data_IF_124176783979
#
_entry.id   IF_124176783979
#
_cell.length_a   1.000
_cell.length_b   1.000
_cell.length_c   1.000
_cell.angle_alpha   90.00
_cell.angle_beta   90.00
_cell.angle_gamma   90.00
#
_symmetry.space_group_name_H-M   'P 1'
#
loop_
_entity.id
_entity.type
_entity.pdbx_description
1 polymer ?
#
# COMPACT_ATOMS: atom_id res chain seq x y z
N UNK A 1 23.95 5.63 4.77
CA UNK A 1 23.02 4.41 5.09
C UNK A 1 21.56 4.87 6.14
N UNK A 2 20.79 3.78 5.49
CA UNK A 2 19.43 3.87 5.98
C UNK A 2 19.46 3.23 7.46
N UNK A 3 19.33 3.28 8.68
CA UNK A 3 18.99 3.08 9.58
C UNK A 3 17.62 2.24 9.69
N UNK A 4 17.80 0.77 9.56
CA UNK A 4 16.94 -0.11 9.57
C UNK A 4 16.45 -0.71 10.28
N UNK A 5 15.53 -1.27 11.03
CA UNK A 5 14.86 -2.68 11.67
C UNK A 5 13.81 -3.52 11.03
N UNK A 6 14.82 -4.85 10.97
CA UNK A 6 13.62 -5.80 10.40
C UNK A 6 12.86 -6.50 11.40
N UNK A 7 11.76 -6.14 10.69
CA UNK A 7 10.13 -6.55 10.89
C UNK A 7 9.59 -7.36 10.83
N UNK A 8 9.65 -8.65 10.97
CA UNK A 8 8.44 -9.92 10.73
C UNK A 8 7.16 -9.18 10.93
N UNK A 9 6.89 -9.93 9.41
CA UNK A 9 5.19 -9.19 8.87
C UNK A 9 4.23 -10.80 8.79
N UNK A 10 2.73 -10.37 9.31
CA UNK A 10 1.52 -11.31 8.97
C UNK A 10 0.80 -11.51 7.82
N UNK A 11 0.97 -12.43 7.33
CA UNK A 11 -0.11 -12.66 5.73
C UNK A 11 -1.72 -13.21 6.51
N UNK A 12 -2.68 -12.58 6.06
CA UNK A 12 -3.81 -12.55 6.46
C UNK A 12 -4.74 -12.42 5.02
N UNK A 13 -5.53 -13.51 4.45
CA UNK A 13 -6.56 -13.60 3.44
C UNK A 13 -7.70 -14.07 3.51
N UNK A 14 -8.57 -13.29 2.52
CA UNK A 14 -9.58 -13.72 2.58
C UNK A 14 -10.02 -15.14 2.54
N UNK A 15 -9.46 -16.07 2.12
CA UNK A 15 -9.78 -17.45 2.42
C UNK A 15 -9.02 -17.84 3.72
N UNK A 16 -8.28 -17.47 4.68
CA UNK A 16 -8.22 -18.22 6.16
C UNK A 16 -9.65 -18.25 6.38
N UNK A 17 -10.22 -19.06 7.18
CA UNK A 17 -11.14 -19.48 8.58
C UNK A 17 -11.31 -18.55 9.02
N UNK A 18 -12.98 -18.17 9.07
CA UNK A 18 -13.63 -17.15 9.63
C UNK A 18 -13.20 -15.58 9.13
N UNK A 19 -12.14 -15.84 7.86
CA UNK A 19 -11.78 -14.49 6.93
C UNK A 19 -13.37 -13.49 6.81
N UNK A 20 -13.02 -12.02 7.17
CA UNK A 20 -13.97 -11.34 6.83
C UNK A 20 -13.99 -10.74 4.92
N UNK A 21 -15.35 -10.35 4.63
CA UNK A 21 -15.38 -10.49 3.19
C UNK A 21 -15.67 -9.46 2.85
N UNK A 22 -14.71 -8.53 1.42
CA UNK A 22 -14.35 -7.79 1.01
C UNK A 22 -15.89 -7.47 0.17
N UNK A 23 -17.53 -6.92 0.22
CA UNK A 23 -18.37 -7.38 -0.51
C UNK A 23 -19.25 -6.35 -0.64
N UNK A 24 -19.46 -5.81 -2.14
CA UNK A 24 -20.39 -4.67 -2.45
C UNK A 24 -21.83 -3.82 -1.41
N UNK A 25 -20.99 -3.76 -0.15
CA UNK A 25 -21.56 -3.25 1.08
C UNK A 25 -20.85 -2.50 2.04
N UNK A 26 -21.56 -1.25 1.98
CA UNK A 26 -20.94 -0.04 2.81
C UNK A 26 -20.62 -0.58 4.69
N UNK A 27 -19.20 -0.23 4.80
CA UNK A 27 -18.06 -0.75 5.83
C UNK A 27 -17.43 -2.12 5.84
N UNK A 28 -17.74 -2.69 4.30
CA UNK A 28 -16.97 -4.20 4.70
C UNK A 28 -15.21 -3.76 4.31
N UNK A 29 -15.35 -2.45 3.54
CA UNK A 29 -13.49 -2.37 3.79
C UNK A 29 -12.89 -2.58 5.14
N UNK A 30 -14.41 -1.26 6.03
CA UNK A 30 -13.53 -1.54 7.24
C UNK A 30 -13.48 -2.10 8.03
N UNK A 31 -14.40 -3.46 7.56
CA UNK A 31 -14.26 -4.21 8.46
C UNK A 31 -13.17 -5.76 8.37
N UNK A 32 -12.63 -5.32 7.19
CA UNK A 32 -11.39 -6.18 6.69
C UNK A 32 -10.45 -5.61 7.74
N UNK A 33 -10.17 -4.65 7.33
CA UNK A 33 -9.20 -3.51 8.12
C UNK A 33 -9.68 -3.39 9.70
N UNK A 34 -10.16 -3.64 10.30
CA UNK A 34 -10.79 -3.53 11.84
C UNK A 34 -10.21 -5.29 12.03
N UNK A 35 -10.75 -6.30 11.28
CA UNK A 35 -10.51 -7.91 11.61
C UNK A 35 -8.87 -7.91 11.71
N UNK A 36 -8.40 -7.88 10.48
CA UNK A 36 -6.51 -7.77 10.76
C UNK A 36 -5.74 -6.72 10.97
N UNK A 37 -6.24 -5.86 11.51
CA UNK A 37 -5.62 -4.43 12.26
C UNK A 37 -5.22 -4.82 13.55
N UNK A 38 -7.14 -4.75 14.56
CA UNK A 38 -7.15 -4.54 15.78
C UNK A 38 -7.61 -6.00 16.58
N UNK A 39 -8.45 -6.73 16.00
CA UNK A 39 -9.50 -7.40 16.53
C UNK A 39 -8.83 -9.35 16.42
N UNK A 40 -8.37 -9.54 15.24
CA UNK A 40 -7.66 -10.62 14.63
C UNK A 40 -9.16 -11.42 14.64
N UNK A 41 -9.17 -12.70 14.01
CA UNK A 41 -10.06 -13.18 13.53
C UNK A 41 -9.64 -14.92 13.09
N UNK A 42 -10.67 -15.82 13.71
CA UNK A 42 -10.32 -17.15 13.66
C UNK A 42 -8.85 -17.42 14.08
N UNK A 43 -8.30 -18.16 14.18
CA UNK A 43 -6.68 -18.08 14.88
C UNK A 43 -5.81 -17.45 14.31
N UNK A 44 -5.92 -16.26 13.62
CA UNK A 44 -5.11 -15.02 13.09
C UNK A 44 -5.13 -14.18 13.89
N UNK A 45 -3.72 -13.55 14.47
CA UNK A 45 -4.03 -12.77 15.70
C UNK A 45 -4.11 -11.10 14.96
N UNK A 46 -4.40 -10.44 15.51
CA UNK A 46 -4.24 -9.50 15.36
C UNK A 46 -2.86 -8.64 15.14
N UNK A 47 -3.09 -7.39 14.14
CA UNK A 47 -1.23 -6.85 14.22
C UNK A 47 -0.83 -5.77 15.00
N UNK A 48 -1.58 -5.85 16.16
CA UNK A 48 -1.33 -4.85 17.06
C UNK A 48 -1.40 -3.46 16.94
N UNK A 49 -3.07 -3.16 16.29
CA UNK A 49 -3.09 -1.32 15.85
C UNK A 49 -4.21 -1.01 16.95
N UNK A 50 -4.48 0.27 17.14
CA UNK A 50 -5.28 0.93 18.34
C UNK A 50 -6.77 1.09 16.76
N UNK A 51 -7.80 1.09 17.12
CA UNK A 51 -8.85 2.09 16.52
C UNK A 51 -9.60 3.24 17.45
N UNK A 52 -8.64 4.24 17.55
CA UNK A 52 -8.83 5.36 18.16
C UNK A 52 -10.68 6.47 17.65
N UNK A 53 -10.78 5.62 16.91
CA UNK A 53 -12.51 6.43 16.21
C UNK A 53 -13.35 5.11 15.66
N UNK A 54 -14.41 4.98 16.27
CA UNK A 54 -15.52 3.85 14.94
C UNK A 54 -16.64 4.90 15.29
N UNK A 55 -17.45 5.61 13.95
CA UNK A 55 -18.65 5.47 13.90
C UNK A 55 -19.11 5.22 12.86
N UNK A 56 -20.37 4.04 12.70
CA UNK A 56 -20.93 3.29 11.43
C UNK A 56 -19.91 3.36 10.60
N UNK A 57 -20.08 3.86 9.71
CA UNK A 57 -18.93 3.04 8.07
C UNK A 57 -17.16 3.65 8.13
N UNK A 58 -17.12 4.67 9.23
CA UNK A 58 -16.34 5.05 9.73
C UNK A 58 -15.27 4.84 10.92
N UNK A 59 -14.07 4.75 10.09
CA UNK A 59 -13.08 4.07 11.24
C UNK A 59 -11.31 4.99 11.16
N UNK A 60 -10.98 4.96 12.38
CA UNK A 60 -9.12 5.69 12.29
C UNK A 60 -8.74 4.46 13.05
N UNK A 61 -7.47 3.85 11.76
CA UNK A 61 -6.67 3.06 12.63
C UNK A 61 -5.63 3.60 12.86
N UNK A 62 -4.52 3.39 13.75
CA UNK A 62 -3.37 3.87 14.10
C UNK A 62 -2.43 2.50 14.87
N UNK A 63 -1.07 3.06 14.43
CA UNK A 63 -0.15 2.06 15.13
C UNK A 63 -0.02 2.39 16.40
N UNK A 64 0.09 1.25 17.49
CA UNK A 64 0.61 1.33 18.69
C UNK A 64 2.02 1.64 19.18
N UNK A 65 2.42 1.48 17.89
CA UNK A 65 3.92 0.92 18.15
C UNK A 65 4.93 2.10 18.84
N UNK A 66 5.45 1.97 19.71
CA UNK A 66 5.92 3.52 20.71
C UNK A 66 7.01 4.34 19.38
N UNK A 67 7.75 3.37 18.48
CA UNK A 67 8.66 4.26 17.64
C UNK A 67 7.52 4.88 16.45
N UNK A 68 6.12 4.51 16.04
CA UNK A 68 5.63 4.79 15.04
C UNK A 68 5.25 6.65 15.30
N UNK A 69 4.88 7.17 14.08
CA UNK A 69 4.78 9.34 13.99
C UNK A 69 3.50 9.27 15.12
N UNK A 70 2.38 8.72 14.82
CA UNK A 70 1.32 8.55 15.17
C UNK A 70 0.06 8.91 14.36
N UNK A 71 0.91 9.06 13.06
CA UNK A 71 -0.09 9.45 11.91
C UNK A 71 -1.20 8.48 12.20
N UNK A 72 -2.49 8.68 11.78
CA UNK A 72 -3.58 7.61 11.67
C UNK A 72 -4.14 7.70 10.28
N UNK A 73 -4.85 6.19 10.15
CA UNK A 73 -5.59 6.57 8.71
C UNK A 73 -6.84 6.44 9.33
N UNK A 74 -7.31 7.39 8.58
CA UNK A 74 -8.73 7.39 8.45
C UNK A 74 -9.59 6.40 7.12
N UNK A 75 -10.44 5.77 7.44
CA UNK A 75 -11.46 4.86 6.40
C UNK A 75 -13.02 5.61 6.64
N UNK A 76 -13.13 6.49 5.67
CA UNK A 76 -14.65 6.67 5.64
C UNK A 76 -15.32 5.45 3.98
N UNK A 77 -16.06 4.62 4.74
CA UNK A 77 -16.92 3.36 4.01
C UNK A 77 -18.02 3.58 4.06
N UNK A 78 -18.91 4.64 4.01
CA UNK A 78 -20.45 5.05 3.39
C UNK A 78 -20.95 4.43 2.52
N UNK A 79 -19.95 4.52 1.44
CA UNK A 79 -20.39 3.51 0.05
C UNK A 79 -20.32 2.53 -0.33
N UNK A 80 -20.93 1.85 -0.78
CA UNK A 80 -20.81 0.33 -1.32
C UNK A 80 -19.88 -0.15 -2.27
N UNK A 81 -18.90 0.42 -2.95
CA UNK A 81 -18.28 0.13 -3.91
C UNK A 81 -16.73 1.00 -3.15
N UNK A 82 -16.88 2.26 -2.91
CA UNK A 82 -15.36 3.15 -2.81
C UNK A 82 -15.77 3.32 -1.09
N UNK A 83 -13.81 4.03 -0.76
CA UNK A 83 -14.30 4.84 0.61
C UNK A 83 -13.58 6.09 0.32
N UNK A 84 -13.36 6.83 1.35
CA UNK A 84 -12.71 7.68 1.48
C UNK A 84 -11.54 7.95 2.41
N UNK A 85 -10.53 8.16 2.15
CA UNK A 85 -9.32 7.54 3.30
C UNK A 85 -8.32 9.28 3.32
N UNK A 86 -7.91 9.18 4.76
CA UNK A 86 -7.07 9.86 4.98
C UNK A 86 -6.50 10.24 5.75
N UNK A 87 -4.98 10.66 5.77
CA UNK A 87 -4.01 10.92 7.22
C UNK A 87 -4.55 12.00 8.49
N UNK A 88 -4.29 11.64 8.93
CA UNK A 88 -5.16 12.17 10.39
C UNK A 88 -4.06 12.70 11.42
N UNK A 89 -4.08 13.64 12.14
CA UNK A 89 -2.77 13.54 13.63
C UNK A 89 -3.50 14.44 14.75
N UNK A 90 -3.36 14.05 15.68
CA UNK A 90 -4.60 14.31 16.87
C UNK A 90 -6.10 13.85 17.13
N UNK A 91 -5.78 12.45 16.32
CA UNK A 91 -7.46 11.86 16.64
C UNK A 91 -7.76 11.41 17.22
N UNK A 92 -7.61 11.96 18.87
CA UNK A 92 -8.29 11.33 19.82
C UNK A 92 -9.65 11.81 19.88
N UNK A 93 -10.23 12.59 19.15
CA UNK A 93 -11.93 12.46 19.09
C UNK A 93 -11.93 12.99 17.69
N UNK A 94 -13.39 13.14 16.89
CA UNK A 94 -13.30 13.21 15.75
C UNK A 94 -13.48 15.17 15.46
N UNK A 95 -13.85 15.35 16.50
CA UNK A 95 -14.09 17.21 16.73
C UNK A 95 -12.31 17.76 16.92
N UNK A 96 -11.42 17.03 17.10
CA UNK A 96 -10.03 17.01 17.46
C UNK A 96 -9.21 16.82 16.25
N UNK A 97 -9.74 15.64 15.00
CA UNK A 97 -8.77 15.41 14.16
C UNK A 97 -8.31 15.90 13.34
N UNK A 98 -6.98 16.04 13.28
CA UNK A 98 -6.70 17.33 12.05
C UNK A 98 -6.24 16.26 10.63
N UNK A 99 -7.32 16.70 9.78
CA UNK A 99 -6.91 15.50 8.16
C UNK A 99 -5.67 16.57 7.92
N UNK A 100 -5.12 15.59 7.44
CA UNK A 100 -3.63 16.51 6.93
C UNK A 100 -3.52 15.85 6.00
N UNK A 101 -3.79 14.89 4.91
CA UNK A 101 -3.66 14.76 3.64
C UNK A 101 -4.92 13.52 3.20
N UNK A 102 -5.80 13.95 2.52
CA UNK A 102 -6.35 13.46 1.36
C UNK A 102 -6.59 14.07 0.08
N UNK A 103 -7.01 13.15 -1.03
CA UNK A 103 -6.81 13.98 -1.95
C UNK A 103 -8.25 14.48 -2.19
N UNK A 104 -8.05 15.50 -2.43
CA UNK A 104 -9.59 15.81 -2.57
C UNK A 104 -10.82 15.77 -3.35
N UNK A 105 -10.52 14.41 -4.55
CA UNK A 105 -11.42 14.11 -5.58
C UNK A 105 -11.07 12.72 -5.90
N UNK A 106 -9.94 11.94 -4.84
CA UNK A 106 -9.63 10.41 -5.45
C UNK A 106 -10.53 9.57 -4.67
N UNK A 107 -10.88 8.60 -4.78
CA UNK A 107 -11.59 7.61 -4.04
C UNK A 107 -11.15 6.72 -3.70
N UNK A 108 -10.98 5.43 -2.62
CA UNK A 108 -10.14 4.10 -3.10
C UNK A 108 -11.71 3.35 -3.63
N UNK A 109 -11.73 2.86 -4.82
CA UNK A 109 -12.68 2.14 -5.37
C UNK A 109 -12.21 0.35 -4.69
N UNK A 110 -13.09 -0.22 -4.64
CA UNK A 110 -12.74 -1.47 -3.73
C UNK A 110 -13.76 -2.41 -4.61
N UNK A 111 -15.09 -1.97 -4.63
CA UNK A 111 -15.55 -2.35 -5.74
C UNK A 111 -16.06 -1.96 -7.40
N UNK A 112 -15.92 -2.65 -8.18
CA UNK A 112 -17.12 -2.61 -9.28
C UNK A 112 -18.17 -2.42 -9.60
N UNK A 113 -19.22 -2.20 -10.52
CA UNK A 113 -20.47 -2.28 -10.59
C UNK A 113 -20.78 -3.40 -10.81
N UNK A 114 -20.47 -4.72 -11.34
CA UNK A 114 -21.16 -5.81 -11.60
C UNK A 114 -20.46 -7.47 -10.54
N UNK A 115 -19.63 -6.76 -10.09
CA UNK A 115 -18.70 -7.61 -8.72
C UNK A 115 -19.48 -7.51 -7.19
N UNK A 116 -19.74 -8.17 -6.74
CA UNK A 116 -20.46 -8.35 -5.50
C UNK A 116 -19.45 -8.85 -4.30
N UNK A 117 -18.52 -9.48 -4.66
CA UNK A 117 -17.12 -9.70 -3.89
C UNK A 117 -15.86 -9.85 -4.76
N UNK A 118 -14.89 -9.62 -3.76
CA UNK A 118 -13.41 -9.58 -4.23
C UNK A 118 -12.77 -10.14 -2.88
N UNK A 119 -11.66 -10.81 -3.56
CA UNK A 119 -10.81 -11.68 -2.32
C UNK A 119 -9.20 -10.64 -2.28
N UNK A 120 -9.03 -10.48 -1.25
CA UNK A 120 -7.73 -9.67 -0.68
C UNK A 120 -7.11 -10.39 0.34
N UNK A 121 -5.69 -9.80 0.22
CA UNK A 121 -4.47 -10.58 1.14
C UNK A 121 -3.75 -9.01 1.69
N UNK A 122 -3.98 -8.92 2.96
CA UNK A 122 -3.34 -7.95 3.97
C UNK A 122 -1.90 -8.58 4.37
N UNK A 123 -0.91 -7.63 4.15
CA UNK A 123 0.38 -8.25 4.88
C UNK A 123 0.56 -6.84 5.65
N UNK A 124 1.23 -6.93 6.69
CA UNK A 124 2.22 -6.12 7.83
C UNK A 124 2.77 -6.36 8.67
N UNK A 125 3.15 -5.28 9.72
CA UNK A 125 3.46 -5.49 11.04
C UNK A 125 2.89 -3.92 11.51
N UNK A 126 3.74 -4.08 13.11
CA UNK A 126 3.12 -2.97 14.29
C UNK A 126 3.32 -1.83 13.56
N UNK A 127 3.98 -1.14 12.11
CA UNK A 127 4.25 -0.14 11.78
C UNK A 127 4.01 0.33 10.54
N UNK A 128 3.50 -0.46 9.71
CA UNK A 128 2.56 -0.74 8.42
C UNK A 128 2.89 -1.73 7.89
N UNK A 129 1.34 -1.35 6.77
CA UNK A 129 1.00 -2.49 5.92
C UNK A 129 0.57 -2.44 4.80
N UNK A 130 0.24 -3.10 3.90
CA UNK A 130 -0.54 -3.04 2.60
C UNK A 130 -1.73 -4.26 2.25
N UNK A 131 -3.04 -3.35 2.44
CA UNK A 131 -4.06 -4.26 1.95
C UNK A 131 -4.02 -4.19 -0.06
N UNK A 132 -3.82 -5.55 -0.23
CA UNK A 132 -4.07 -5.75 -1.60
C UNK A 132 -5.95 -6.34 -2.18
N UNK A 133 -6.46 -6.11 -3.19
CA UNK A 133 -7.16 -6.80 -3.30
C UNK A 133 -7.55 -7.12 -4.91
N UNK A 134 -8.17 -7.70 -5.56
CA UNK A 134 -9.07 -8.06 -6.74
C UNK A 134 -9.45 -7.04 -7.42
N UNK A 135 -8.34 -6.43 -8.75
CA UNK A 135 -8.80 -5.29 -9.46
C UNK A 135 -9.55 -5.96 -10.78
N UNK A 136 -10.14 -5.18 -11.68
CA UNK A 136 -10.33 -5.85 -13.11
C UNK A 136 -10.20 -6.79 -14.01
N UNK A 137 -8.52 -6.00 -14.53
CA UNK A 137 -7.63 -7.47 -14.42
C UNK A 137 -6.09 -7.65 -13.75
N UNK A 138 -6.00 -6.65 -12.81
CA UNK A 138 -5.06 -6.69 -12.13
C UNK A 138 -5.10 -6.89 -10.20
N UNK A 139 -4.46 -5.62 -10.12
CA UNK A 139 -4.22 -5.88 -8.49
C UNK A 139 -4.41 -4.97 -8.25
N UNK A 140 -5.49 -4.24 -6.93
CA UNK A 140 -5.22 -2.63 -6.29
C UNK A 140 -4.82 -2.87 -4.76
N UNK A 141 -4.18 -1.81 -4.38
CA UNK A 141 -3.03 -1.67 -3.05
C UNK A 141 -4.04 -0.52 -2.56
N UNK A 142 -3.68 -0.80 -1.19
CA UNK A 142 -3.71 0.53 -0.23
C UNK A 142 -2.41 -0.08 0.73
N UNK A 143 -1.75 1.16 0.30
CA UNK A 143 -0.53 0.81 1.52
C UNK A 143 -0.26 2.31 2.62
N UNK A 144 -0.29 2.08 3.95
CA UNK A 144 -0.11 3.10 5.18
C UNK A 144 0.85 2.64 6.02
N UNK A 145 1.60 3.63 6.68
CA UNK A 145 2.53 3.52 7.59
C UNK A 145 3.70 4.06 7.41
N UNK A 146 4.16 3.90 8.81
CA UNK A 146 5.86 4.16 8.46
C UNK A 146 6.84 3.71 7.76
N UNK A 147 7.65 4.63 7.41
CA UNK A 147 9.10 3.95 6.42
C UNK A 147 10.01 4.77 7.16
N UNK A 148 11.17 3.70 7.14
CA UNK A 148 12.79 4.45 7.56
C UNK A 148 13.29 5.21 6.35
N UNK A 149 13.54 5.96 7.05
CA UNK A 149 13.73 7.70 6.81
C UNK A 149 15.29 7.91 6.95
N UNK A 150 15.54 9.11 5.83
CA UNK A 150 17.35 9.54 5.85
C UNK A 150 17.21 10.73 6.77
N UNK A 151 15.73 11.35 6.93
CA UNK A 151 15.77 12.59 7.57
C UNK A 151 16.00 12.59 8.95
N UNK A 152 16.90 13.83 9.76
CA UNK A 152 17.26 13.64 11.04
C UNK A 152 15.95 13.71 11.53
N UNK A 153 15.66 13.11 12.90
CA UNK A 153 14.66 13.34 13.66
C UNK A 153 13.04 13.52 13.05
N UNK A 154 12.58 12.93 11.89
CA UNK A 154 11.72 12.87 11.11
C UNK A 154 10.60 12.29 11.62
N UNK A 155 9.46 13.52 11.69
CA UNK A 155 8.33 13.20 12.50
C UNK A 155 7.12 13.02 11.56
N UNK A 156 7.48 12.96 10.24
CA UNK A 156 7.10 13.06 9.12
C UNK A 156 6.79 11.56 8.20
N UNK A 157 8.01 10.61 8.38
CA UNK A 157 8.18 9.53 7.83
C UNK A 157 6.55 8.70 7.80
N UNK A 158 5.53 8.84 7.85
CA UNK A 158 4.55 8.35 7.78
C UNK A 158 3.71 8.07 6.06
N UNK A 159 3.64 7.25 5.31
CA UNK A 159 2.96 7.52 3.79
C UNK A 159 1.88 6.62 3.69
N UNK A 160 1.33 6.83 2.36
CA UNK A 160 -0.08 6.27 2.30
C UNK A 160 -0.04 6.48 0.26
N UNK A 161 -0.32 5.52 0.20
CA UNK A 161 -0.72 4.98 -1.27
C UNK A 161 -1.94 4.15 -1.57
N UNK A 162 -2.79 4.36 -2.47
CA UNK A 162 -3.90 3.93 -3.17
C UNK A 162 -3.67 3.81 -4.61
N UNK A 163 -4.04 2.43 -5.69
CA UNK A 163 -4.78 2.81 -6.61
C UNK A 163 -6.08 3.42 -6.59
N UNK A 164 -6.32 4.43 -7.99
CA UNK A 164 -7.15 5.19 -7.77
C UNK A 164 -8.01 5.29 -9.26
N UNK A 165 -9.36 5.24 -9.36
CA UNK A 165 -10.04 5.66 -10.65
C UNK A 165 -10.13 7.26 -10.91
N UNK A 166 -9.51 7.89 -9.82
CA UNK A 166 -10.00 8.91 -9.64
C UNK A 166 -11.14 9.60 -8.93
N UNK A 167 -12.11 10.20 -9.38
CA UNK A 167 -13.40 10.26 -8.86
C UNK A 167 -15.02 9.58 -9.21
N UNK A 168 -14.47 8.65 -9.88
CA UNK A 168 -15.58 7.25 -9.96
C UNK A 168 -15.61 6.66 -8.87
N UNK A 169 -16.79 6.72 -8.61
CA UNK A 169 -17.75 5.95 -7.84
C UNK A 169 -17.54 4.12 -7.19
N UNK A 170 -16.82 3.69 -8.31
CA UNK A 170 -16.58 2.48 -8.88
C UNK A 170 -15.41 1.88 -9.51
N UNK A 171 -14.39 0.65 -9.12
CA UNK A 171 -13.36 0.37 -9.94
C UNK A 171 -13.87 0.00 -11.19
N UNK A 172 -12.64 0.75 -11.92
CA UNK A 172 -12.73 0.62 -13.70
C UNK A 172 -11.57 0.02 -13.73
N UNK A 173 -10.80 0.54 -15.23
CA UNK A 173 -9.55 -0.18 -15.53
C UNK A 173 -8.56 0.87 -15.63
N UNK A 174 -9.08 2.32 -15.01
CA UNK A 174 -8.33 3.59 -15.44
C UNK A 174 -6.86 3.85 -14.12
N UNK A 175 -7.03 2.72 -13.26
CA UNK A 175 -6.17 3.48 -11.95
C UNK A 175 -4.75 2.75 -12.37
N UNK A 176 -3.78 3.91 -12.24
CA UNK A 176 -2.61 3.63 -12.46
C UNK A 176 -1.78 2.76 -11.52
N UNK A 177 -0.22 2.22 -12.18
CA UNK A 177 0.10 1.64 -10.85
C UNK A 177 1.05 3.37 -10.15
N UNK A 178 1.65 2.89 -9.44
CA UNK A 178 2.78 3.94 -8.47
C UNK A 178 4.16 4.07 -9.31
N UNK A 179 3.70 5.75 -8.74
CA UNK A 179 4.64 7.35 -9.75
C UNK A 179 6.03 6.40 -9.53
N UNK A 180 7.04 6.59 -10.38
CA UNK A 180 8.27 5.79 -10.33
C UNK A 180 9.42 6.47 -10.86
N UNK A 181 10.20 7.50 -10.69
CA UNK A 181 11.51 7.85 -11.70
C UNK A 181 11.64 7.44 -12.33
N UNK A 182 12.03 8.20 -13.91
CA UNK A 182 12.22 7.66 -14.50
C UNK A 182 11.55 7.16 -15.90
N UNK A 183 9.92 6.50 -15.00
CA UNK A 183 9.11 5.40 -16.09
C UNK A 183 7.90 7.29 -17.05
N UNK A 184 8.05 6.52 -17.84
CA UNK A 184 7.33 7.11 -18.84
C UNK A 184 5.36 6.98 -19.04
N UNK A 185 5.01 6.12 -17.93
CA UNK A 185 3.66 5.63 -18.10
C UNK A 185 2.92 6.49 -16.78
N UNK A 186 1.84 6.62 -17.47
CA UNK A 186 0.55 6.94 -16.44
C UNK A 186 0.54 6.39 -14.72
N UNK A 187 0.85 7.34 -13.78
CA UNK A 187 0.86 6.97 -12.54
C UNK A 187 0.35 7.35 -11.50
N UNK A 188 -0.14 7.09 -10.40
CA UNK A 188 -0.26 7.61 -9.21
C UNK A 188 0.92 8.07 -8.03
N UNK A 189 0.71 9.26 -7.54
CA UNK A 189 1.40 10.05 -6.61
C UNK A 189 1.50 9.30 -5.42
N UNK A 190 2.62 9.41 -4.29
CA UNK A 190 2.07 9.17 -3.08
C UNK A 190 1.82 10.39 -1.82
N UNK A 191 1.64 9.79 -0.94
CA UNK A 191 1.22 11.14 -0.17
C UNK A 191 1.82 10.79 1.24
N UNK A 192 2.56 11.41 1.75
CA UNK A 192 3.55 11.63 3.08
C UNK A 192 2.95 12.64 3.75
N UNK A 193 2.92 12.16 5.30
CA UNK A 193 2.07 12.75 6.66
C UNK A 193 2.77 14.30 6.40
N UNK A 194 3.76 14.80 6.19
CA UNK A 194 4.47 15.81 6.55
C UNK A 194 5.77 15.94 5.78
N UNK A 195 6.31 16.93 5.63
CA UNK A 195 7.55 17.18 4.64
C UNK A 195 9.11 17.25 5.78
N UNK A 196 9.86 16.88 5.31
CA UNK A 196 11.11 16.58 5.88
C UNK A 196 11.67 17.42 6.89
N UNK A 197 11.09 18.59 6.83
CA UNK A 197 11.32 19.36 7.74
C UNK A 197 10.06 19.53 9.25
N UNK A 198 9.09 19.01 8.58
CA UNK A 198 7.98 18.92 9.60
C UNK A 198 6.86 20.32 8.87
N UNK A 199 7.67 21.24 8.57
CA UNK A 199 6.82 22.38 8.30
C UNK A 199 5.66 22.73 7.04
N UNK A 200 5.43 21.43 6.59
CA UNK A 200 4.36 21.32 5.74
C UNK A 200 3.77 19.96 5.80
N UNK A 201 2.27 20.04 6.25
CA UNK A 201 1.66 19.15 6.12
C UNK A 201 0.86 18.77 5.20
N UNK A 202 0.89 17.02 4.82
CA UNK A 202 0.35 16.52 3.57
C UNK A 202 1.42 17.04 2.40
N UNK A 203 1.45 15.82 1.81
CA UNK A 203 2.32 16.54 0.95
C UNK A 203 2.18 15.48 -0.41
N UNK A 204 1.68 15.93 -1.54
CA UNK A 204 1.09 14.92 -2.48
C UNK A 204 1.71 14.54 -3.78
N UNK A 205 2.36 14.84 -3.42
CA UNK A 205 3.75 15.02 -5.21
C UNK A 205 4.98 13.98 -4.50
N UNK A 206 5.03 12.81 -4.16
CA UNK A 206 6.09 12.38 -4.07
C UNK A 206 5.75 10.66 -4.53
N UNK A 207 7.00 10.30 -5.15
CA UNK A 207 7.05 8.90 -5.71
C UNK A 207 8.27 8.22 -5.06
N UNK A 208 8.06 6.78 -5.85
CA UNK A 208 9.76 5.97 -5.29
C UNK A 208 10.80 5.75 -6.61
N UNK A 209 11.49 5.17 -6.26
CA UNK A 209 12.69 4.85 -7.23
C UNK A 209 13.43 3.70 -6.99
N UNK A 210 13.40 2.61 -7.97
CA UNK A 210 13.97 1.35 -8.12
C UNK A 210 15.02 1.12 -8.78
N UNK A 211 15.95 0.02 -9.08
CA UNK A 211 17.01 -0.51 -10.00
C UNK A 211 16.00 -1.19 -11.40
N UNK A 212 15.50 -1.95 -10.95
CA UNK A 212 14.35 -3.00 -11.77
C UNK A 212 13.24 -2.21 -12.52
N UNK A 213 12.84 -1.11 -11.88
CA UNK A 213 11.96 -0.06 -12.40
C UNK A 213 12.98 0.65 -13.66
N UNK A 214 14.00 1.20 -13.58
CA UNK A 214 14.69 1.38 -14.69
C UNK A 214 14.08 0.75 -16.45
N UNK A 215 14.56 -0.61 -15.84
CA UNK A 215 14.34 -1.61 -17.26
C UNK A 215 13.39 -2.25 -17.32
N UNK A 216 12.48 -2.23 -16.71
CA UNK A 216 10.88 -3.15 -16.63
C UNK A 216 10.59 -3.21 -17.96
N UNK A 217 9.88 -4.40 -18.42
CA UNK A 217 9.09 -4.77 -19.03
C UNK A 217 10.12 -6.00 -19.54
N UNK A 218 10.88 -6.73 -18.93
CA UNK A 218 11.84 -7.79 -19.53
C UNK A 218 11.04 -8.95 -19.68
N UNK A 219 11.62 -9.91 -20.77
CA UNK A 219 11.26 -11.58 -20.70
C UNK A 219 10.95 -11.97 -19.15
N UNK A 220 9.97 -12.83 -19.07
CA UNK A 220 10.00 -13.78 -18.04
C UNK A 220 10.09 -15.42 -18.38
N UNK A 221 11.25 -16.19 -18.04
CA UNK A 221 12.06 -15.86 -16.95
C UNK A 221 13.40 -15.06 -17.53
N UNK A 222 14.06 -14.12 -17.17
CA UNK A 222 14.95 -13.92 -16.95
C UNK A 222 16.14 -14.72 -17.61
N UNK A 223 16.67 -13.66 -18.97
CA UNK A 223 17.96 -14.98 -20.04
C UNK A 223 18.76 -15.42 -19.01
N UNK A 224 19.35 -14.58 -18.02
CA UNK A 224 20.49 -14.55 -17.49
C UNK A 224 20.53 -15.63 -16.17
N UNK A 225 19.67 -15.31 -15.16
CA UNK A 225 19.71 -15.61 -14.15
C UNK A 225 18.44 -16.99 -14.05
N UNK A 226 18.14 -17.41 -14.97
CA UNK A 226 16.90 -18.15 -15.31
C UNK A 226 16.04 -17.89 -14.21
N UNK A 227 15.72 -16.40 -13.48
CA UNK A 227 15.03 -16.44 -12.26
C UNK A 227 14.45 -14.60 -12.53
N UNK A 228 14.40 -14.00 -11.51
CA UNK A 228 14.17 -12.59 -11.67
C UNK A 228 14.50 -11.63 -11.17
N UNK A 229 14.88 -10.84 -11.78
CA UNK A 229 14.99 -9.04 -11.06
C UNK A 229 14.03 -8.24 -10.54
N UNK A 230 14.43 -8.31 -9.23
CA UNK A 230 14.00 -7.32 -7.91
C UNK A 230 14.54 -6.37 -7.67
N UNK A 231 14.11 -5.29 -7.13
CA UNK A 231 15.04 -4.75 -5.84
C UNK A 231 13.79 -3.90 -5.62
N UNK A 232 14.31 -2.96 -4.35
CA UNK A 232 13.67 -2.36 -3.25
C UNK A 232 13.84 -0.70 -4.06
N UNK A 233 12.23 -0.74 -3.46
CA UNK A 233 11.67 1.03 -3.89
C UNK A 233 12.29 2.05 -2.35
N UNK A 234 12.93 3.13 -3.12
CA UNK A 234 12.98 3.93 -2.49
C UNK A 234 11.83 5.28 -2.23
N UNK A 235 11.20 6.23 -1.22
CA UNK A 235 10.88 7.18 -1.49
C UNK A 235 11.32 8.22 -1.62
N UNK A 236 10.78 8.86 -2.83
CA UNK A 236 11.37 10.48 -2.71
C UNK A 236 10.44 11.39 -2.46
N UNK A 237 10.88 12.60 -1.93
CA UNK A 237 10.15 14.01 -1.85
C UNK A 237 10.26 14.79 -2.64
N UNK A 238 9.31 15.89 -3.14
CA UNK A 238 9.55 16.82 -4.05
C UNK A 238 9.78 17.98 -3.52
N UNK A 239 11.49 18.47 -3.15
CA UNK A 239 11.91 19.47 -2.92
C UNK A 239 12.03 20.59 -3.85
N UNK A 240 11.44 21.87 -3.88
CA UNK A 240 11.37 22.79 -5.14
C UNK A 240 11.83 22.11 -6.46
N UNK A 241 10.85 20.96 -6.75
CA UNK A 241 10.67 20.90 -8.12
C UNK A 241 12.04 19.60 -8.39
N UNK A 242 12.65 18.79 -7.25
CA UNK A 242 13.86 18.12 -7.42
C UNK A 242 12.81 16.66 -6.24
N UNK A 243 13.40 15.88 -7.43
CA UNK A 243 12.54 14.52 -6.24
C UNK A 243 13.71 14.35 -5.38
N UNK A 244 14.55 14.06 -4.04
CA UNK A 244 15.01 13.68 -3.20
C UNK A 244 14.88 12.55 -2.27
N UNK A 245 15.76 11.70 -2.31
CA UNK A 245 15.42 10.63 -1.63
C UNK A 245 15.12 10.65 -0.14
N UNK A 246 13.58 10.31 0.27
CA UNK A 246 13.61 10.32 1.40
C UNK A 246 13.45 9.50 2.60
N UNK A 247 13.96 8.04 1.89
CA UNK A 247 14.10 6.61 2.76
C UNK A 247 13.54 5.88 2.09
N UNK A 248 13.65 4.36 2.55
CA UNK A 248 13.75 2.96 2.31
C UNK A 248 12.05 2.78 2.06
N UNK A 249 11.23 2.19 0.90
CA UNK A 249 9.96 1.76 1.23
C UNK A 249 9.89 0.45 1.80
N UNK A 250 8.91 0.16 2.37
CA UNK A 250 8.97 -1.20 3.69
C UNK A 250 8.12 -1.93 2.27
N UNK A 251 8.85 -3.39 2.14
CA UNK A 251 7.89 -4.42 1.91
C UNK A 251 7.61 -4.42 0.17
N UNK A 252 7.75 -3.54 -0.62
CA UNK A 252 7.58 -3.14 -2.02
C UNK A 252 9.00 -3.46 -2.74
N UNK A 253 8.87 -4.40 -3.73
CA UNK A 253 10.10 -3.97 -4.74
C UNK A 253 9.21 -4.51 -6.27
N UNK A 254 10.03 -3.39 -7.02
CA UNK A 254 10.19 -3.22 -7.76
C UNK A 254 10.25 -4.87 -9.23
N UNK A 255 9.51 -5.19 -9.78
CA UNK A 255 10.16 -6.17 -10.65
C UNK A 255 10.67 -5.76 -11.97
N UNK A 256 11.56 -6.05 -12.69
CA UNK A 256 11.90 -6.18 -14.30
C UNK A 256 10.87 -6.68 -15.09
N UNK A 257 10.96 -8.12 -14.71
CA UNK A 257 10.37 -9.13 -15.68
C UNK A 257 8.53 -8.39 -15.99
N UNK A 258 8.12 -9.22 -17.14
CA UNK A 258 7.49 -8.98 -17.30
C UNK A 258 6.52 -10.22 -16.99
N UNK A 259 5.16 -9.98 -16.15
CA UNK A 259 4.56 -11.42 -15.43
C UNK A 259 3.10 -11.42 -15.66
N UNK A 260 2.52 -11.15 -17.58
CA UNK A 260 1.12 -11.54 -17.46
C UNK A 260 0.87 -12.84 -17.96
N UNK A 261 2.01 -13.80 -17.58
CA UNK A 261 1.38 -15.33 -17.82
C UNK A 261 1.65 -15.56 -16.66
N UNK A 262 2.16 -15.01 -15.08
CA UNK A 262 1.78 -15.59 -14.36
C UNK A 262 0.90 -14.85 -13.61
N UNK A 263 0.32 -16.01 -12.95
CA UNK A 263 -1.01 -15.80 -11.97
C UNK A 263 -1.22 -14.02 -10.72
N UNK A 264 -1.77 -13.02 -10.41
CA UNK A 264 -1.88 -12.39 -9.48
C UNK A 264 -1.40 -13.44 -7.78
N UNK A 265 -0.80 -12.58 -7.12
CA UNK A 265 -0.44 -13.26 -5.65
C UNK A 265 0.27 -14.60 -5.80
N UNK A 266 0.75 -15.22 -6.42
CA UNK A 266 1.88 -16.60 -6.60
C UNK A 266 2.60 -16.01 -6.03
N UNK A 267 3.62 -17.26 -5.32
CA UNK A 267 4.60 -17.34 -4.77
C UNK A 267 5.85 -16.85 -5.78
N UNK A 268 6.55 -16.45 -5.32
CA UNK A 268 8.28 -16.09 -6.63
C UNK A 268 9.23 -16.83 -5.66
N UNK A 269 9.07 -17.51 -4.70
CA UNK A 269 10.08 -18.03 -3.94
C UNK A 269 11.61 -18.50 -4.61
N UNK A 270 10.56 -19.65 -5.48
CA UNK A 270 11.39 -20.52 -6.13
C UNK A 270 12.22 -19.21 -7.51
N UNK A 271 12.06 -18.21 -7.74
CA UNK A 271 12.55 -17.41 -8.47
C UNK A 271 13.78 -16.20 -8.22
N UNK A 272 13.74 -15.73 -6.90
CA UNK A 272 14.27 -14.81 -6.39
C UNK A 272 15.43 -15.56 -5.90
N UNK A 273 15.73 -16.04 -5.67
CA UNK A 273 16.75 -17.66 -4.60
C UNK A 273 17.01 -16.43 -3.52
N UNK A 274 16.03 -15.80 -2.80
CA UNK A 274 16.57 -15.44 -1.32
C UNK A 274 15.99 -16.62 -0.48
N UNK A 275 16.32 -16.03 0.62
CA UNK A 275 15.94 -16.81 2.41
C UNK A 275 14.16 -15.73 2.49
N UNK A 276 13.77 -15.04 2.19
CA UNK A 276 12.41 -14.00 1.94
C UNK A 276 11.76 -14.81 0.88
N UNK A 277 10.46 -14.73 1.45
CA UNK A 277 9.06 -15.01 0.54
C UNK A 277 8.84 -13.68 -0.24
N UNK A 278 8.13 -14.19 -1.41
CA UNK A 278 7.64 -12.93 -2.13
C UNK A 278 6.11 -13.49 -2.99
N UNK A 279 5.20 -12.43 -2.81
CA UNK A 279 4.35 -12.50 -3.80
C UNK A 279 4.22 -11.53 -4.93
N UNK A 280 3.40 -12.01 -6.18
CA UNK A 280 4.02 -11.10 -7.52
C UNK A 280 2.21 -9.99 -7.37
N UNK A 281 2.53 -9.26 -7.82
CA UNK A 281 1.06 -7.98 -8.02
C UNK A 281 1.58 -6.90 -9.39
N UNK A 282 0.25 -6.87 -9.99
CA UNK A 282 0.73 -6.01 -11.15
C UNK A 282 -0.14 -5.37 -10.70
N UNK A 283 0.00 -3.21 -10.72
CA UNK A 283 -0.96 -2.49 -10.21
C UNK A 283 -1.21 -1.49 -11.05
N UNK A 284 -1.18 -1.52 -12.20
CA UNK A 284 -1.16 -1.26 -13.18
C UNK A 284 -2.54 -1.54 -14.42
N UNK A 285 -4.15 -1.46 -14.21
CA UNK A 285 -4.80 -2.01 -14.47
C UNK A 285 -5.40 -1.85 -16.09
N UNK A 286 -4.33 -2.69 -16.45
CA UNK A 286 -4.62 -2.63 -18.05
C UNK A 286 -4.13 -4.13 -18.61
N UNK A 287 -5.20 -5.01 -18.87
CA UNK A 287 -4.87 -6.02 -19.56
C UNK A 287 -3.70 -6.24 -21.18
N UNK A 288 -3.03 -7.00 -20.41
CA UNK A 288 -1.80 -6.75 -20.98
C UNK A 288 -0.68 -5.99 -21.18
N UNK A 289 -0.59 -5.42 -19.53
CA UNK A 289 0.76 -4.45 -19.14
C UNK A 289 1.88 -5.50 -19.06
N UNK A 290 2.44 -4.95 -19.67
CA UNK A 290 4.20 -5.34 -19.82
C UNK A 290 4.58 -5.08 -18.59
N UNK A 291 4.60 -4.28 -18.08
CA UNK A 291 5.63 -3.28 -16.84
C UNK A 291 4.33 -3.24 -15.52
N UNK A 292 4.99 -2.32 -14.43
CA UNK A 292 4.02 -2.32 -13.52
C UNK A 292 3.69 -3.70 -12.43
N UNK A 293 5.01 -4.66 -12.54
CA UNK A 293 4.49 -5.66 -11.41
C UNK A 293 5.63 -5.80 -10.71
N UNK A 294 5.14 -5.89 -9.84
CA UNK A 294 6.14 -5.68 -7.73
C UNK A 294 5.80 -6.71 -7.00
N UNK A 295 6.93 -6.94 -6.54
CA UNK A 295 6.79 -8.12 -5.41
C UNK A 295 6.62 -7.45 -4.15
N UNK A 296 5.54 -8.11 -3.30
CA UNK A 296 5.74 -8.20 -1.97
C UNK A 296 6.04 -9.04 -0.76
N UNK A 297 7.21 -8.81 -0.18
CA UNK A 297 8.09 -9.45 0.57
C UNK A 297 7.03 -10.04 1.57
N UNK A 298 7.16 -10.92 2.42
CA UNK A 298 6.00 -11.98 3.04
C UNK A 298 7.05 -12.52 3.99
N UNK A 299 7.63 -11.95 4.58
CA UNK A 299 9.21 -12.94 5.70
C UNK A 299 8.69 -11.33 6.76
N UNK A 300 9.84 -10.38 6.33
CA UNK A 300 9.87 -9.08 7.06
C UNK A 300 10.10 -7.85 6.41
N UNK A 301 9.76 -6.86 7.00
CA UNK A 301 9.61 -5.34 6.17
C UNK A 301 10.89 -4.45 7.13
N UNK A 302 12.16 -3.70 6.50
CA UNK A 302 12.49 -2.31 7.16
C UNK A 302 11.67 -2.07 7.99
N UNK A 303 11.62 -1.28 8.68
CA UNK A 303 11.07 -0.14 9.78
C UNK A 303 11.61 0.93 10.09
#
# INVERSE_FOLDING_TARGET
>A
MIQTELKPVTVYRSTDTNAPQLTKTAGSLKTVLKACLVEGYGSQPALGWDMPYENGMKAVFRSKDPKATKTALQVDNAANTYAEVAMLIEHQSEDKAKKIAAYNNYKLQYQAWNTTRREWILIGHSRAFVLLWQGVYKTRMLWFGDFPSLAVGDTGNCLMYYGSDGDYNEMSTQSNGPRMIGSNYSSTSFMLAKSFDALTLGRFDSMISSLCGAYAGQIFPDAISNGLSISQCFVHENINGRYTMRGLFPGLYACAQDLRSVAEWSSMDSFVGSGDTFINCGLHEYDGATHGYFLINTTAWPA
#
